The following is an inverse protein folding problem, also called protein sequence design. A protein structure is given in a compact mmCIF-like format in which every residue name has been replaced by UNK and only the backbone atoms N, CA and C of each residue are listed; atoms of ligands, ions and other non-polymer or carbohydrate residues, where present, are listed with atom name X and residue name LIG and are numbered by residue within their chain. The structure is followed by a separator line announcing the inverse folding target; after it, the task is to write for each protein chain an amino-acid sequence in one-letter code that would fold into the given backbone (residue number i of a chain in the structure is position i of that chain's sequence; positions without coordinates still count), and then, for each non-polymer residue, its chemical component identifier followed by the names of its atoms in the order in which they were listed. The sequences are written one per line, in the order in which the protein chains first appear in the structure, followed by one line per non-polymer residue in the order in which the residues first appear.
data_IF_997140999396
#
_entry.id   IF_997140999396
#
_cell.length_a   1.000
_cell.length_b   1.000
_cell.length_c   1.000
_cell.angle_alpha   90.00
_cell.angle_beta   90.00
_cell.angle_gamma   90.00
#
_symmetry.space_group_name_H-M   'P 1'
#
loop_
_entity.id
_entity.type
_entity.pdbx_description
1 polymer ?
#
# COMPACT_ATOMS: atom_id res chain seq x y z
N UNK A 1 -2.38 -14.36 -17.01
CA UNK A 1 -3.12 -13.03 -16.21
C UNK A 1 -3.06 -13.49 -14.73
N UNK A 2 -2.35 -12.13 -13.90
CA UNK A 2 -2.43 -11.95 -12.26
C UNK A 2 -3.39 -12.21 -11.82
N UNK A 3 -3.78 -13.43 -10.67
CA UNK A 3 -5.13 -13.74 -10.43
C UNK A 3 -5.05 -12.95 -8.49
N UNK A 4 -5.96 -13.27 -7.81
CA UNK A 4 -5.73 -12.45 -6.94
C UNK A 4 -4.44 -13.05 -5.94
N UNK A 5 -4.17 -14.60 -5.80
CA UNK A 5 -2.91 -14.50 -4.72
C UNK A 5 -1.60 -14.00 -5.72
N UNK A 6 -1.48 -14.07 -6.72
CA UNK A 6 -0.47 -13.35 -7.50
C UNK A 6 -0.64 -11.78 -7.33
N UNK A 7 -1.79 -10.66 -7.22
CA UNK A 7 -1.67 -10.09 -7.11
C UNK A 7 -1.21 -9.15 -5.74
N UNK A 8 -1.67 -9.91 -4.52
CA UNK A 8 -1.97 -10.02 -3.10
C UNK A 8 -0.05 -10.15 -2.73
N UNK A 9 0.44 -11.47 -3.31
CA UNK A 9 1.91 -11.27 -3.42
C UNK A 9 2.44 -10.17 -3.80
N UNK A 10 2.58 -9.57 -4.80
CA UNK A 10 2.89 -8.37 -5.27
C UNK A 10 3.06 -7.18 -4.39
N UNK A 11 1.85 -6.72 -4.64
CA UNK A 11 1.63 -6.19 -3.20
C UNK A 11 2.55 -5.81 -1.95
N UNK A 12 2.16 -7.37 -1.01
CA UNK A 12 3.33 -7.33 -0.39
C UNK A 12 4.93 -7.13 -0.39
N UNK A 13 5.43 -7.39 -1.52
CA UNK A 13 6.62 -7.84 -2.03
C UNK A 13 7.06 -5.86 -2.27
N UNK A 14 5.94 -5.32 -2.76
CA UNK A 14 6.16 -4.00 -2.69
C UNK A 14 6.31 -3.03 -2.06
N UNK A 15 5.69 -3.73 -0.43
CA UNK A 15 5.72 -2.92 0.68
C UNK A 15 7.01 -3.03 1.51
N UNK A 16 7.50 -4.38 1.41
CA UNK A 16 8.58 -5.01 1.67
C UNK A 16 9.60 -4.21 1.10
N UNK A 17 9.93 -4.48 -0.10
CA UNK A 17 10.94 -3.54 -0.35
C UNK A 17 11.09 -2.15 -0.39
N UNK A 18 9.84 -1.54 -0.50
CA UNK A 18 9.73 0.44 -0.03
C UNK A 18 10.68 0.45 1.44
N UNK A 19 10.24 -0.32 2.57
CA UNK A 19 10.65 -0.38 3.35
C UNK A 19 11.89 -0.35 3.98
N UNK A 20 12.47 -1.49 3.34
CA UNK A 20 13.59 -1.62 3.48
C UNK A 20 14.79 -0.92 2.77
N UNK A 21 14.24 -0.45 1.34
CA UNK A 21 14.99 0.54 0.42
C UNK A 21 15.15 1.90 0.70
N UNK A 22 13.76 2.08 2.23
CA UNK A 22 13.72 3.75 2.93
C UNK A 22 13.28 4.28 1.01
N UNK A 23 12.21 3.81 0.73
CA UNK A 23 11.51 4.52 -0.20
C UNK A 23 10.28 4.49 -0.26
N UNK A 24 9.37 5.65 -0.56
CA UNK A 24 8.01 5.56 -0.56
C UNK A 24 7.39 5.86 -1.53
N UNK A 25 6.53 4.81 -1.38
CA UNK A 25 5.67 4.63 -2.61
C UNK A 25 4.32 5.20 -2.29
N UNK A 26 3.95 6.57 -2.63
CA UNK A 26 2.75 7.48 -2.76
C UNK A 26 1.55 6.82 -2.91
N UNK A 27 1.84 5.96 -4.25
CA UNK A 27 0.37 5.87 -4.89
C UNK A 27 0.86 4.15 -5.82
N UNK A 28 0.32 3.63 -6.32
CA UNK A 28 0.27 2.50 -7.27
C UNK A 28 -1.31 1.80 -7.45
N UNK A 29 -1.11 0.69 -8.71
CA UNK A 29 -1.68 -0.18 -9.29
C UNK A 29 -1.19 -1.11 -10.31
N UNK A 30 -2.00 -2.31 -9.47
CA UNK A 30 -1.56 -3.99 -10.16
C UNK A 30 -2.50 -3.96 -11.18
N UNK A 31 -2.65 -4.30 -12.32
CA UNK A 31 -3.18 -5.16 -13.54
C UNK A 31 -3.37 -6.21 -13.77
N UNK A 32 -3.81 -6.63 -14.77
CA UNK A 32 -3.46 -8.19 -14.97
C UNK A 32 -2.43 -8.49 -15.51
N UNK A 33 -1.71 -7.68 -16.48
CA UNK A 33 -0.63 -7.99 -17.02
C UNK A 33 0.48 -6.76 -17.14
N UNK A 34 -0.12 -5.69 -16.29
CA UNK A 34 1.40 -4.86 -15.97
C UNK A 34 1.25 -4.18 -14.29
N UNK A 35 1.23 -3.36 -14.04
CA UNK A 35 1.50 -2.80 -12.36
C UNK A 35 2.22 -0.96 -13.16
N UNK A 36 1.56 0.17 -12.20
CA UNK A 36 2.15 1.26 -12.31
C UNK A 36 2.52 1.24 -10.73
N UNK A 37 3.61 2.51 -10.22
CA UNK A 37 4.01 2.65 -8.92
C UNK A 37 4.35 4.80 -9.20
N UNK A 38 4.08 5.27 -8.01
CA UNK A 38 4.49 6.23 -8.21
C UNK A 38 5.27 6.50 -6.80
N UNK A 39 6.54 6.90 -7.04
CA UNK A 39 7.59 6.33 -5.68
C UNK A 39 8.32 7.72 -5.66
N UNK A 40 8.02 7.63 -4.43
CA UNK A 40 9.25 8.89 -3.83
C UNK A 40 10.82 8.27 -3.06
N UNK A 41 12.10 8.79 -4.03
CA UNK A 41 13.24 8.14 -3.27
C UNK A 41 13.63 9.31 -2.33
N UNK A 42 13.72 9.79 -1.38
CA UNK A 42 14.29 10.48 -0.51
C UNK A 42 15.59 10.40 -0.92
N UNK A 43 15.85 11.76 0.18
CA UNK A 43 17.59 11.62 0.12
C UNK A 43 18.68 11.20 0.94
N UNK A 44 19.26 10.36 0.25
CA UNK A 44 19.85 9.11 0.92
C UNK A 44 21.03 9.40 2.37
N UNK A 45 20.80 9.09 3.25
CA UNK A 45 21.96 10.46 4.30
C UNK A 45 23.16 9.88 3.76
N UNK A 46 24.36 10.77 4.30
CA UNK A 46 25.35 11.74 4.38
C UNK A 46 26.39 10.49 4.62
N UNK A 47 26.13 9.60 5.81
CA UNK A 47 26.45 8.42 6.82
C UNK A 47 26.13 7.06 6.60
N UNK A 48 26.85 6.21 6.58
CA UNK A 48 26.62 4.81 6.80
C UNK A 48 26.15 4.45 8.22
N UNK A 49 24.73 3.72 8.43
CA UNK A 49 24.50 3.90 9.84
C UNK A 49 25.38 2.59 10.10
N UNK A 50 25.03 2.81 11.71
CA UNK A 50 25.41 1.21 12.17
C UNK A 50 24.39 0.32 11.91
N UNK A 51 24.94 -0.76 12.46
CA UNK A 51 24.54 -2.29 12.54
C UNK A 51 23.08 -2.47 12.83
N UNK A 52 22.96 -2.09 14.05
CA UNK A 52 21.38 -2.09 14.66
C UNK A 52 20.44 -1.22 13.32
N UNK A 53 20.83 -0.20 12.73
CA UNK A 53 19.48 0.27 11.92
C UNK A 53 19.40 -0.70 10.94
N UNK A 54 20.67 -1.52 10.44
CA UNK A 54 20.60 -1.45 8.69
C UNK A 54 19.61 -3.24 9.35
N UNK A 55 20.06 -3.82 10.78
CA UNK A 55 19.29 -5.11 11.64
C UNK A 55 17.58 -4.57 11.30
N UNK A 56 17.54 -3.21 12.01
CA UNK A 56 15.73 -3.35 12.22
C UNK A 56 15.34 -3.23 10.71
N UNK A 57 15.92 -2.37 9.89
CA UNK A 57 15.12 -2.62 8.55
C UNK A 57 15.00 -3.90 7.65
N UNK A 58 16.39 -4.87 7.85
CA UNK A 58 15.88 -6.45 7.62
C UNK A 58 14.91 -7.09 8.26
N UNK A 59 14.97 -6.94 9.59
CA UNK A 59 13.68 -7.78 10.42
C UNK A 59 12.05 -7.64 9.30
N UNK A 60 11.89 -6.68 8.77
CA UNK A 60 10.68 -6.93 7.71
C UNK A 60 10.76 -7.44 6.71
N UNK A 61 11.88 -8.19 6.29
CA UNK A 61 12.00 -8.20 5.00
C UNK A 61 12.16 -9.99 4.85
N UNK A 62 13.14 -10.26 6.01
CA UNK A 62 13.66 -11.48 5.90
C UNK A 62 13.23 -12.64 7.06
N UNK A 63 14.02 -13.83 7.26
CA UNK A 63 13.52 -14.60 8.66
C UNK A 63 14.19 -14.25 9.66
N UNK A 64 13.62 -14.75 10.73
CA UNK A 64 13.96 -14.42 12.33
C UNK A 64 15.84 -15.22 12.21
N UNK A 65 15.82 -16.47 11.11
CA UNK A 65 16.89 -16.99 11.43
C UNK A 65 17.72 -16.58 10.73
N UNK A 66 17.57 -15.39 9.34
CA UNK A 66 18.52 -15.06 8.43
C UNK A 66 19.19 -13.72 9.12
N UNK A 67 18.28 -13.32 10.14
CA UNK A 67 18.81 -12.05 10.92
C UNK A 67 19.61 -12.41 12.12
N UNK A 68 19.19 -13.86 12.65
CA UNK A 68 20.48 -14.27 13.67
C UNK A 68 21.92 -14.46 13.05
N UNK A 69 21.97 -15.32 11.95
CA UNK A 69 23.11 -15.18 11.18
C UNK A 69 23.82 -13.75 11.03
N UNK A 70 22.90 -12.94 10.60
CA UNK A 70 23.42 -11.92 10.11
C UNK A 70 24.23 -11.21 11.67
N UNK A 71 23.60 -11.23 12.82
CA UNK A 71 24.04 -11.03 14.00
C UNK A 71 24.83 -11.51 14.25
N UNK A 72 25.35 -12.59 14.65
CA UNK A 72 26.35 -13.67 14.75
C UNK A 72 27.49 -13.04 13.39
N UNK A 73 27.33 -13.13 12.65
CA UNK A 73 28.32 -12.15 11.70
C UNK A 73 29.03 -11.14 11.80
N UNK A 74 27.91 -10.11 12.21
CA UNK A 74 28.67 -9.17 12.95
C UNK A 74 29.45 -8.78 13.90
N UNK A 75 28.77 -9.76 15.62
CA UNK A 75 29.63 -10.21 16.40
C UNK A 75 30.90 -10.77 16.19
N UNK A 76 30.92 -11.81 15.26
CA UNK A 76 32.21 -12.57 14.97
C UNK A 76 33.31 -11.18 14.37
N UNK A 77 32.92 -10.25 13.58
CA UNK A 77 33.99 -9.56 12.98
C UNK A 77 34.42 -8.81 14.22
N UNK A 78 33.46 -8.27 15.25
CA UNK A 78 33.73 -7.23 15.90
C UNK A 78 34.73 -8.02 17.16
N UNK A 79 34.21 -9.07 17.45
CA UNK A 79 35.68 -9.97 18.40
C UNK A 79 37.13 -10.42 17.82
N UNK A 80 37.06 -9.90 16.38
CA UNK A 80 38.49 -9.85 15.92
C UNK A 80 39.12 -8.21 15.87
N UNK A 81 38.04 -7.66 16.14
CA UNK A 81 38.66 -5.93 15.63
C UNK A 81 38.50 -5.61 14.75
N UNK A 82 37.30 -6.55 13.29
CA UNK A 82 37.67 -6.20 11.58
C UNK A 82 36.60 -5.25 11.41
N UNK A 83 36.69 -3.99 11.86
CA UNK A 83 36.06 -2.62 11.57
C UNK A 83 35.65 -2.40 10.12
N UNK A 84 36.71 -3.06 9.49
CA UNK A 84 36.91 -3.06 7.92
C UNK A 84 35.60 -4.05 7.52
N UNK A 85 35.72 -5.40 8.00
CA UNK A 85 34.73 -6.46 7.44
C UNK A 85 33.45 -6.04 7.66
N UNK A 86 33.29 -5.39 8.90
CA UNK A 86 31.79 -5.08 9.31
C UNK A 86 31.51 -4.12 8.87
N UNK A 87 32.21 -3.17 7.84
CA UNK A 87 31.86 -1.81 7.49
C UNK A 87 31.28 -2.39 6.21
N UNK A 88 31.83 -3.12 5.07
CA UNK A 88 31.86 -3.83 4.21
C UNK A 88 30.75 -4.72 3.84
N UNK A 89 30.41 -5.24 5.23
CA UNK A 89 29.49 -6.22 5.46
C UNK A 89 27.91 -5.44 5.31
N UNK A 90 27.38 -4.43 6.02
CA UNK A 90 26.79 -3.52 6.52
C UNK A 90 26.88 -2.21 4.60
N UNK A 91 27.97 -2.34 4.25
CA UNK A 91 27.82 -1.21 2.85
C UNK A 91 26.57 -2.19 1.52
N UNK A 92 27.17 -4.00 1.72
CA UNK A 92 26.35 -4.57 0.83
C UNK A 92 24.80 -4.07 1.24
N UNK A 93 23.89 -4.15 2.01
CA UNK A 93 23.01 -4.18 2.30
C UNK A 93 22.14 -2.64 2.06
N UNK A 94 23.46 -1.02 2.34
CA UNK A 94 22.96 0.46 2.50
C UNK A 94 22.92 0.41 0.63
N UNK A 95 24.08 0.17 -0.20
CA UNK A 95 24.17 0.49 -1.41
C UNK A 95 22.40 0.30 -2.01
N UNK A 96 21.49 -0.66 -1.71
CA UNK A 96 20.12 -1.24 -1.98
C UNK A 96 19.33 -0.35 -1.63
N UNK A 97 19.46 0.70 -0.84
CA UNK A 97 18.95 1.77 -0.24
C UNK A 97 18.77 3.14 -0.47
N UNK A 98 17.81 3.68 -0.26
CA UNK A 98 17.89 4.62 -1.75
C UNK A 98 17.92 4.92 -3.03
N UNK A 99 17.67 3.80 -3.86
CA UNK A 99 17.88 3.43 -5.18
C UNK A 99 16.70 2.79 -5.66
N UNK A 100 16.28 3.71 -6.62
CA UNK A 100 15.18 2.95 -7.24
C UNK A 100 15.02 1.95 -8.23
N UNK A 101 16.59 1.59 -8.62
CA UNK A 101 16.93 0.40 -9.67
C UNK A 101 17.16 -0.99 -8.39
N UNK A 102 17.74 -1.16 -7.40
CA UNK A 102 18.01 -1.97 -6.64
C UNK A 102 16.38 -2.30 -6.10
N UNK A 103 15.27 -1.40 -5.53
CA UNK A 103 13.57 -1.21 -5.43
C UNK A 103 13.08 -2.37 -6.09
N UNK A 104 13.14 -1.69 -7.77
CA UNK A 104 12.79 -2.28 -8.55
C UNK A 104 13.56 -3.96 -8.89
N UNK A 105 14.43 -3.96 -9.01
CA UNK A 105 15.17 -5.15 -8.58
C UNK A 105 14.81 -5.93 -7.79
N UNK A 106 14.40 -5.96 -6.41
CA UNK A 106 14.12 -7.05 -5.56
C UNK A 106 12.43 -7.22 -5.83
N UNK A 107 11.63 -6.00 -5.94
CA UNK A 107 10.01 -6.71 -6.39
C UNK A 107 10.44 -7.78 -7.44
N UNK A 108 10.84 -7.49 -8.95
CA UNK A 108 10.78 -8.25 -9.81
C UNK A 108 12.00 -9.39 -9.77
N UNK A 109 12.88 -9.78 -9.07
CA UNK A 109 13.52 -11.22 -8.53
C UNK A 109 12.79 -11.52 -7.55
N UNK A 110 12.70 -11.19 -6.80
CA UNK A 110 11.58 -12.24 -5.47
C UNK A 110 10.27 -12.16 -5.94
N UNK A 111 9.49 -11.57 -6.55
CA UNK A 111 8.35 -11.96 -7.29
C UNK A 111 8.14 -12.96 -8.33
N UNK A 112 9.18 -13.18 -9.48
CA UNK A 112 9.85 -13.82 -10.45
C UNK A 112 10.10 -15.19 -9.64
N UNK A 113 10.80 -15.16 -8.89
CA UNK A 113 11.26 -16.67 -7.93
C UNK A 113 10.11 -17.40 -7.22
N UNK A 114 9.10 -16.18 -6.82
CA UNK A 114 7.78 -16.92 -6.43
C UNK A 114 7.11 -17.46 -7.13
N UNK A 115 6.61 -16.82 -7.94
CA UNK A 115 5.61 -17.22 -9.66
C UNK A 115 6.08 -18.41 -9.94
N UNK A 116 7.15 -18.11 -10.44
CA UNK A 116 7.92 -19.42 -10.70
C UNK A 116 7.95 -20.69 -10.27
N UNK A 117 8.17 -20.60 -8.78
CA UNK A 117 8.22 -21.74 -8.06
C UNK A 117 6.20 -22.36 -7.38
N UNK A 118 5.68 -21.51 -7.56
CA UNK A 118 4.45 -21.73 -7.32
C UNK A 118 3.67 -22.64 -8.82
N UNK A 119 4.46 -22.04 -9.80
CA UNK A 119 3.21 -22.24 -11.25
C UNK A 119 4.44 -23.67 -11.85
N UNK A 120 5.85 -24.14 -10.93
CA UNK A 120 6.65 -25.39 -11.41
C UNK A 120 7.12 -24.87 -13.08
N UNK A 121 7.29 -23.40 -13.25
CA UNK A 121 7.87 -22.59 -14.11
C UNK A 121 9.29 -22.38 -13.86
N UNK A 122 10.32 -21.98 -15.29
CA UNK A 122 11.30 -21.69 -15.16
C UNK A 122 11.52 -20.36 -16.16
N UNK A 123 12.61 -19.65 -15.97
CA UNK A 123 12.95 -19.37 -16.71
C UNK A 123 12.28 -17.26 -16.46
N UNK A 124 12.23 -16.48 -17.05
CA UNK A 124 11.53 -14.96 -17.36
C UNK A 124 10.34 -14.94 -17.50
N UNK A 125 9.75 -13.90 -16.34
CA UNK A 125 8.74 -13.80 -16.47
C UNK A 125 8.07 -11.78 -16.78
N UNK A 126 9.25 -11.40 -16.75
CA UNK A 126 8.83 -9.93 -17.19
C UNK A 126 9.52 -9.68 -18.46
N UNK A 127 8.76 -8.77 -19.12
CA UNK A 127 8.69 -9.04 -20.70
C UNK A 127 10.28 -7.98 -21.02
N UNK A 128 10.84 -7.09 -19.89
CA UNK A 128 11.89 -6.13 -20.08
C UNK A 128 12.22 -5.78 -18.76
N UNK A 129 13.36 -4.42 -18.61
CA UNK A 129 13.36 -3.78 -17.98
C UNK A 129 12.07 -2.71 -17.58
N UNK A 130 12.20 -2.20 -16.45
CA UNK A 130 11.20 -0.98 -16.07
C UNK A 130 11.48 0.14 -16.68
N UNK A 131 10.28 0.73 -17.16
CA UNK A 131 10.39 2.36 -17.33
C UNK A 131 10.26 2.99 -16.32
N UNK A 132 10.70 4.37 -16.47
CA UNK A 132 10.44 5.32 -15.47
C UNK A 132 10.75 6.82 -15.77
N UNK A 133 9.71 7.59 -15.53
CA UNK A 133 9.61 8.96 -15.39
C UNK A 133 10.18 9.58 -14.59
N UNK A 134 11.13 10.71 -14.42
CA UNK A 134 11.23 11.45 -13.21
C UNK A 134 10.38 12.50 -13.32
N UNK A 135 9.42 12.78 -11.98
CA UNK A 135 8.40 13.84 -11.43
C UNK A 135 9.06 14.70 -11.10
N UNK A 136 9.23 15.89 -11.36
CA UNK A 136 9.99 17.13 -10.72
C UNK A 136 8.82 17.37 -9.72
N UNK A 137 9.41 17.84 -8.50
CA UNK A 137 8.52 18.42 -7.56
C UNK A 137 7.92 17.50 -7.01
N UNK A 138 6.98 17.92 -5.98
CA UNK A 138 5.95 17.26 -5.35
C UNK A 138 4.41 18.38 -5.98
N UNK A 139 4.24 18.73 -7.00
CA UNK A 139 3.29 19.65 -7.38
C UNK A 139 2.37 18.99 -8.56
N UNK A 140 2.20 19.63 -9.18
CA UNK A 140 0.61 19.52 -10.24
C UNK A 140 1.05 17.95 -10.93
N UNK A 141 1.97 18.21 -11.68
CA UNK A 141 2.47 16.60 -12.59
C UNK A 141 2.61 15.37 -11.43
N UNK A 142 2.96 15.75 -10.40
CA UNK A 142 2.77 14.34 -9.18
C UNK A 142 1.66 14.35 -9.10
N UNK A 143 0.47 14.93 -8.83
CA UNK A 143 -0.48 14.61 -8.47
C UNK A 143 -1.20 13.84 -9.72
N UNK A 144 -1.59 14.80 -10.77
CA UNK A 144 -1.88 14.23 -12.19
C UNK A 144 -1.56 12.43 -12.65
N UNK A 145 -0.02 12.30 -12.65
CA UNK A 145 0.47 11.01 -12.38
C UNK A 145 -0.23 9.83 -11.51
N UNK A 146 -0.51 10.66 -9.67
CA UNK A 146 -0.88 9.32 -9.03
C UNK A 146 -2.81 9.48 -9.39
N UNK A 147 -3.36 10.39 -9.41
CA UNK A 147 -4.59 10.28 -10.29
C UNK A 147 -4.98 9.39 -11.02
N UNK A 148 -3.57 9.42 -12.52
CA UNK A 148 -3.64 8.41 -13.43
C UNK A 148 -3.40 7.42 -12.81
N UNK A 149 -2.87 7.07 -12.44
CA UNK A 149 -2.40 5.53 -11.79
C UNK A 149 -3.05 4.72 -10.70
N UNK A 150 -4.27 6.05 -9.70
CA UNK A 150 -4.90 4.98 -8.81
C UNK A 150 -6.35 5.17 -9.76
N UNK A 151 -6.73 5.77 -11.09
CA UNK A 151 -7.75 5.78 -12.02
C UNK A 151 -7.98 4.50 -12.73
N UNK A 152 -6.57 3.95 -13.41
CA UNK A 152 -6.02 2.80 -14.03
C UNK A 152 -7.56 1.62 -14.06
N UNK A 153 -8.13 0.97 -12.84
CA UNK A 153 -8.48 0.15 -12.99
C UNK A 153 -10.06 0.57 -12.94
N UNK A 154 -10.69 2.15 -13.07
CA UNK A 154 -11.82 2.35 -13.29
C UNK A 154 -11.57 2.49 -15.01
N UNK A 155 -10.62 2.69 -15.55
CA UNK A 155 -10.18 3.17 -17.11
C UNK A 155 -10.44 1.83 -17.75
N UNK A 156 -9.69 0.50 -17.20
CA UNK A 156 -10.06 -0.77 -17.22
C UNK A 156 -11.27 -1.28 -17.47
N UNK A 157 -12.05 -0.63 -16.80
CA UNK A 157 -13.61 -1.03 -16.49
C UNK A 157 -13.76 -2.28 -15.36
N UNK A 158 -12.54 -2.37 -14.35
CA UNK A 158 -12.41 -2.88 -13.40
C UNK A 158 -13.65 -2.88 -12.33
N UNK A 159 -13.49 -1.67 -12.00
CA UNK A 159 -14.27 -0.61 -10.94
C UNK A 159 -14.83 0.47 -11.21
N UNK A 160 -15.86 1.05 -10.97
CA UNK A 160 -16.72 2.32 -11.10
C UNK A 160 -15.66 3.19 -10.43
N UNK A 161 -15.30 2.86 -9.33
CA UNK A 161 -14.31 3.78 -8.25
C UNK A 161 -12.96 3.27 -7.63
N UNK A 162 -12.31 3.72 -7.70
CA UNK A 162 -10.69 3.64 -7.32
C UNK A 162 -11.20 2.98 -5.92
N UNK A 163 -11.78 3.00 -4.83
CA UNK A 163 -11.92 2.82 -3.89
C UNK A 163 -12.39 1.23 -3.81
N UNK A 164 -12.89 0.79 -4.56
CA UNK A 164 -13.51 -0.77 -4.68
C UNK A 164 -12.69 -1.85 -5.41
N UNK A 165 -11.21 -0.97 -5.64
CA UNK A 165 -10.17 -2.12 -6.27
C UNK A 165 -8.88 -1.90 -4.77
N UNK A 166 -8.95 -3.48 -4.58
CA UNK A 166 -7.91 -3.26 -3.36
C UNK A 166 -6.12 -3.17 -3.77
N UNK A 167 -5.77 -3.59 -4.88
CA UNK A 167 -4.79 -3.28 -5.99
C UNK A 167 -4.56 -2.06 -6.13
N UNK A 168 -4.99 -0.83 -5.57
CA UNK A 168 -4.43 0.36 -5.79
C UNK A 168 -4.18 1.17 -4.32
N UNK A 169 -3.21 1.88 -4.64
CA UNK A 169 -2.79 2.62 -3.50
C UNK A 169 -4.14 3.55 -2.97
N UNK A 170 -5.09 4.24 -3.81
CA UNK A 170 -6.41 4.78 -2.68
C UNK A 170 -7.01 3.76 -2.31
N UNK A 171 -7.32 2.77 -2.76
CA UNK A 171 -8.35 1.79 -2.26
C UNK A 171 -7.64 1.09 -0.98
N UNK A 172 -6.38 0.79 -1.25
CA UNK A 172 -5.67 0.55 0.11
C UNK A 172 -5.67 1.51 1.22
N UNK A 173 -5.42 2.87 1.08
CA UNK A 173 -5.66 3.69 2.03
C UNK A 173 -6.93 3.89 2.28
N UNK A 174 -8.25 4.27 2.26
CA UNK A 174 -9.66 4.01 2.16
C UNK A 174 -9.60 2.89 3.21
N UNK A 175 -8.69 1.64 2.73
CA UNK A 175 -8.98 0.68 4.00
C UNK A 175 -8.42 0.39 5.28
N UNK A 176 -7.42 1.83 4.97
CA UNK A 176 -6.71 2.29 6.10
C UNK A 176 -5.43 1.76 6.53
N UNK A 177 -4.54 1.71 5.04
CA UNK A 177 -3.17 0.54 5.50
C UNK A 177 -2.20 2.28 5.62
N UNK A 178 -1.29 2.29 6.71
CA UNK A 178 -0.58 3.69 6.98
C UNK A 178 -0.18 4.33 5.83
N UNK A 179 0.94 3.65 5.18
CA UNK A 179 1.92 3.91 4.20
C UNK A 179 1.27 4.17 2.82
N UNK A 180 -0.45 4.10 2.56
CA UNK A 180 -0.78 4.44 1.53
C UNK A 180 -1.89 5.58 2.09
N UNK A 181 -2.63 5.91 3.59
CA UNK A 181 -2.66 6.85 4.04
C UNK A 181 -1.56 8.27 3.90
N UNK A 182 -0.10 7.89 4.11
CA UNK A 182 0.79 8.99 4.32
C UNK A 182 0.84 9.17 2.68
N UNK A 183 0.97 8.35 1.62
CA UNK A 183 0.82 8.88 0.17
C UNK A 183 -0.12 9.51 -0.18
N UNK A 184 -1.09 9.90 -0.20
CA UNK A 184 -2.45 10.21 -0.21
C UNK A 184 -2.50 11.75 1.23
N UNK A 185 -1.96 11.79 2.23
CA UNK A 185 -1.88 12.45 2.33
C UNK A 185 -0.29 13.84 1.70
N UNK A 186 0.72 13.06 1.51
CA UNK A 186 1.06 13.68 0.59
C UNK A 186 1.06 14.53 -0.68
N UNK A 187 0.11 14.07 -0.93
CA UNK A 187 -0.94 14.04 -2.21
C UNK A 187 -1.62 15.25 -2.04
N UNK A 188 -2.05 14.99 -1.26
CA UNK A 188 -3.45 15.97 -0.57
C UNK A 188 -2.41 17.57 -0.81
N UNK A 189 -1.85 17.28 0.37
CA UNK A 189 -0.78 18.44 0.49
C UNK A 189 -0.14 18.87 -0.91
N UNK A 190 0.17 18.35 -1.72
CA UNK A 190 0.23 18.56 -2.99
C UNK A 190 -1.01 19.12 -4.06
N UNK A 191 -2.17 18.74 -3.89
CA UNK A 191 -3.17 19.25 -4.64
C UNK A 191 -3.74 20.74 -3.70
N UNK A 192 -3.52 21.06 -2.82
CA UNK A 192 -3.82 22.31 -1.83
C UNK A 192 -2.78 23.19 -1.73
N UNK A 193 -1.47 23.12 -2.41
CA UNK A 193 0.04 23.28 -2.14
C UNK A 193 -0.19 23.92 -1.15
N UNK A 194 0.01 23.24 0.23
CA UNK A 194 -0.11 23.49 1.68
C UNK A 194 -0.72 22.47 2.29
N UNK A 195 -0.58 22.49 4.08
CA UNK A 195 -0.53 21.37 4.84
C UNK A 195 -1.88 21.01 5.08
N UNK A 196 -2.08 20.30 5.03
CA UNK A 196 -3.47 19.29 5.04
C UNK A 196 -3.91 18.35 6.05
N UNK A 197 -4.62 18.61 6.72
CA UNK A 197 -4.37 17.86 8.29
C UNK A 197 -5.36 16.93 8.16
N UNK A 198 -5.38 15.78 9.09
CA UNK A 198 -6.31 14.63 9.58
C UNK A 198 -6.39 13.96 7.72
N UNK A 199 -6.52 13.19 8.31
CA UNK A 199 -6.84 11.83 7.33
C UNK A 199 -8.11 12.16 6.30
N UNK A 200 -9.21 12.36 6.91
CA UNK A 200 -10.33 12.06 5.99
C UNK A 200 -10.23 13.63 5.34
N UNK A 201 -9.80 14.87 5.66
CA UNK A 201 -9.25 15.95 5.31
C UNK A 201 -8.39 15.84 3.50
N UNK A 202 -6.97 14.86 4.08
CA UNK A 202 -6.85 14.56 3.16
C UNK A 202 -7.21 13.74 1.90
N UNK A 203 -7.78 12.67 2.62
CA UNK A 203 -8.73 11.55 1.60
C UNK A 203 -9.74 12.60 0.72
N UNK A 204 -10.26 13.20 1.27
CA UNK A 204 -11.65 14.52 0.49
C UNK A 204 -10.96 15.24 -0.72
N UNK A 205 -9.84 15.95 0.04
CA UNK A 205 -9.02 16.37 -1.07
C UNK A 205 -8.21 15.84 -2.39
N UNK A 206 -7.68 14.37 -2.26
CA UNK A 206 -7.44 13.61 -3.02
C UNK A 206 -8.05 13.27 -3.76
N UNK A 207 -9.44 12.62 -3.38
CA UNK A 207 -10.97 12.38 -3.70
C UNK A 207 -11.18 12.97 -4.86
N UNK A 208 -11.27 14.53 -4.51
CA UNK A 208 -12.02 15.57 -5.04
C UNK A 208 -10.90 15.77 -6.39
N UNK A 209 -9.65 15.79 -6.62
CA UNK A 209 -8.51 15.93 -7.51
C UNK A 209 -8.88 14.78 -8.07
N UNK A 210 -8.95 13.39 -7.91
CA UNK A 210 -9.65 12.17 -8.70
C UNK A 210 -10.72 12.61 -9.88
N UNK A 211 -11.48 12.55 -9.50
CA UNK A 211 -12.68 12.90 -10.43
C UNK A 211 -12.84 14.29 -10.73
N UNK A 212 -12.44 15.46 -10.79
CA UNK A 212 -12.49 16.86 -11.21
C UNK A 212 -11.41 16.67 -12.68
N UNK A 213 -10.06 16.57 -12.35
CA UNK A 213 -8.67 16.38 -12.85
C UNK A 213 -7.96 15.53 -13.45
N UNK A 214 -8.38 14.02 -12.65
CA UNK A 214 -7.73 12.65 -13.23
C UNK A 214 -8.73 11.79 -13.94
N UNK A 215 -9.52 12.31 -14.52
CA UNK A 215 -10.96 11.86 -15.54
C UNK A 215 -10.09 12.78 -16.52
N UNK A 216 -9.73 12.86 -17.31
CA UNK A 216 -8.51 13.18 -18.71
C UNK A 216 -10.48 13.52 -19.34
N UNK A 217 -10.50 15.07 -19.64
CA UNK A 217 -11.85 15.75 -20.22
C UNK A 217 -11.98 14.86 -21.20
N UNK A 218 -11.49 14.01 -21.94
CA UNK A 218 -11.56 13.31 -23.41
C UNK A 218 -12.54 11.82 -22.76
N UNK A 219 -14.08 12.15 -22.37
CA UNK A 219 -14.77 10.95 -22.81
C UNK A 219 -14.68 10.62 -24.29
N UNK A 220 -13.75 9.33 -24.50
CA UNK A 220 -13.79 9.07 -26.22
C UNK A 220 -14.93 8.75 -26.04
N UNK A 221 -15.51 8.72 -26.60
CA UNK A 221 -17.01 8.20 -27.58
C UNK A 221 -16.90 7.36 -27.80
N UNK A 222 -17.82 6.39 -28.47
CA UNK A 222 -17.41 4.86 -28.89
C UNK A 222 -17.81 5.68 -30.21
N UNK A 223 -17.92 4.67 -31.31
CA UNK A 223 -18.85 4.64 -32.70
C UNK A 223 -20.18 5.05 -32.66
N UNK A 224 -21.10 4.45 -31.48
CA UNK A 224 -21.88 4.75 -31.07
C UNK A 224 -22.41 6.35 -30.54
N UNK A 225 -21.21 7.04 -30.41
CA UNK A 225 -21.87 8.46 -29.78
C UNK A 225 -21.86 8.15 -28.07
N UNK A 226 -21.75 7.23 -27.56
CA UNK A 226 -21.52 6.57 -25.97
C UNK A 226 -20.43 6.86 -25.57
N UNK A 227 -19.99 7.08 -24.29
CA UNK A 227 -18.70 7.21 -23.24
C UNK A 227 -18.65 5.67 -23.76
N UNK A 228 -16.88 5.48 -24.24
CA UNK A 228 -16.28 4.27 -23.59
C UNK A 228 -15.97 3.89 -21.90
N UNK A 229 -16.12 2.43 -22.17
CA UNK A 229 -16.24 1.62 -20.92
C UNK A 229 -15.29 2.00 -20.40
N UNK A 230 -15.32 2.84 -18.89
CA UNK A 230 -14.27 2.99 -18.02
C UNK A 230 -13.78 4.68 -17.84
N UNK A 231 -14.66 5.46 -18.18
CA UNK A 231 -14.72 6.76 -17.69
C UNK A 231 -15.22 7.07 -16.45
N UNK A 232 -14.74 7.71 -15.55
CA UNK A 232 -15.46 8.06 -14.25
C UNK A 232 -16.74 8.94 -14.69
N UNK A 233 -17.74 8.24 -14.56
CA UNK A 233 -19.03 9.28 -14.89
C UNK A 233 -19.47 10.39 -14.38
N UNK A 234 -20.27 11.82 -14.92
CA UNK A 234 -20.25 13.05 -15.27
C UNK A 234 -20.99 12.87 -13.77
N UNK A 235 -22.14 11.63 -13.42
CA UNK A 235 -22.91 11.61 -12.78
C UNK A 235 -22.12 11.74 -11.48
N UNK A 236 -20.78 10.49 -11.29
CA UNK A 236 -20.35 9.86 -10.19
C UNK A 236 -19.50 11.52 -9.70
N UNK A 237 -18.87 12.32 -10.83
CA UNK A 237 -18.02 13.60 -10.18
C UNK A 237 -18.85 14.54 -10.00
N UNK A 238 -20.24 14.53 -10.24
CA UNK A 238 -21.28 15.40 -9.35
C UNK A 238 -21.54 14.85 -7.86
N UNK A 239 -21.83 13.89 -7.53
CA UNK A 239 -21.98 12.89 -6.77
C UNK A 239 -20.61 13.39 -5.87
N UNK A 240 -19.44 13.19 -5.86
CA UNK A 240 -18.57 12.80 -5.42
C UNK A 240 -18.11 14.59 -4.86
N UNK A 241 -18.45 15.54 -5.85
CA UNK A 241 -18.16 17.09 -5.75
C UNK A 241 -19.88 17.34 -4.95
N UNK A 242 -20.72 17.58 -4.69
CA UNK A 242 -21.53 17.26 -4.06
C UNK A 242 -21.06 16.91 -2.01
N UNK A 243 -20.63 15.78 -2.35
CA UNK A 243 -20.04 15.04 -1.07
C UNK A 243 -19.01 15.63 -0.31
N UNK A 244 -18.43 16.86 -1.51
CA UNK A 244 -16.71 17.49 -1.08
C UNK A 244 -15.97 16.58 -0.68
N UNK A 245 -15.85 15.55 -1.43
CA UNK A 245 -14.61 14.23 -1.56
C UNK A 245 -15.24 13.54 -0.45
N UNK A 246 -16.49 13.33 0.20
CA UNK A 246 -16.08 13.21 1.51
C UNK A 246 -16.62 10.97 1.49
N UNK A 247 -16.91 10.38 1.85
CA UNK A 247 -17.11 9.35 2.19
C UNK A 247 -17.52 8.61 2.84
N UNK A 248 -18.48 8.55 3.17
CA UNK A 248 -19.23 7.99 4.36
C UNK A 248 -19.01 6.63 4.91
N UNK A 249 -18.69 6.53 6.33
CA UNK A 249 -18.09 5.81 7.33
C UNK A 249 -18.76 4.31 6.82
N UNK A 250 -19.84 3.92 6.30
CA UNK A 250 -20.10 3.01 5.62
C UNK A 250 -19.20 1.86 4.12
N UNK A 251 -18.40 3.02 3.47
CA UNK A 251 -17.41 3.05 2.68
C UNK A 251 -16.31 2.54 2.79
N UNK A 252 -15.58 3.37 4.21
CA UNK A 252 -14.52 3.00 5.20
C UNK A 252 -15.06 1.12 5.51
N UNK A 253 -15.69 1.19 6.14
CA UNK A 253 -15.89 0.03 6.79
C UNK A 253 -16.63 -1.57 5.43
N UNK A 254 -16.48 -0.84 4.55
CA UNK A 254 -16.73 -1.71 3.25
C UNK A 254 -15.25 -2.02 2.62
N UNK A 255 -14.56 -1.34 2.95
CA UNK A 255 -13.32 -1.50 1.91
C UNK A 255 -12.41 -2.25 3.15
N UNK A 256 -12.55 -1.61 4.31
CA UNK A 256 -11.60 -2.33 5.14
C UNK A 256 -11.82 -4.09 5.41
N UNK A 257 -13.29 -3.74 5.78
CA UNK A 257 -13.64 -5.50 5.88
C UNK A 257 -13.82 -6.21 4.72
N UNK A 258 -13.62 -6.14 3.62
CA UNK A 258 -13.70 -6.69 2.08
C UNK A 258 -12.61 -7.42 1.68
N UNK A 259 -11.38 -6.56 2.11
CA UNK A 259 -10.44 -6.38 1.00
C UNK A 259 -9.11 -6.35 2.32
N UNK A 260 -8.56 -6.16 3.52
CA UNK A 260 -7.57 -5.85 4.23
C UNK A 260 -7.73 -6.30 6.01
N UNK A 261 -8.35 -7.16 5.75
CA UNK A 261 -8.73 -8.45 7.38
C UNK A 261 -9.32 -9.24 7.04
N UNK A 262 -8.47 -10.55 7.23
CA UNK A 262 -8.60 -11.49 7.48
C UNK A 262 -9.53 -12.53 7.81
N UNK A 263 -10.25 -12.12 8.67
CA UNK A 263 -11.73 -12.06 9.67
C UNK A 263 -12.20 -10.71 10.21
N UNK A 264 -13.06 -10.47 10.11
CA UNK A 264 -14.50 -9.60 10.81
C UNK A 264 -15.60 -10.66 11.43
N UNK A 265 -15.64 -10.42 12.31
CA UNK A 265 -17.17 -10.53 13.43
C UNK A 265 -17.14 -8.93 13.90
N UNK A 266 -18.30 -8.41 13.26
CA UNK A 266 -18.81 -6.91 13.75
C UNK A 266 -19.42 -6.70 14.06
N UNK A 267 -20.25 -5.89 14.97
CA UNK A 267 -21.17 -6.35 15.42
C UNK A 267 -21.80 -5.61 17.11
N UNK A 268 -22.84 -5.71 18.18
CA UNK A 268 -22.63 -5.20 19.18
C UNK A 268 -21.82 -6.09 20.41
N UNK A 269 -21.82 -5.72 21.32
CA UNK A 269 -21.32 -6.25 22.50
C UNK A 269 -21.10 -7.86 22.57
N UNK A 270 -22.64 -8.01 22.44
CA UNK A 270 -23.39 -9.28 22.74
C UNK A 270 -23.12 -10.26 22.07
N UNK A 271 -23.10 -9.67 20.85
CA UNK A 271 -23.00 -10.34 19.54
C UNK A 271 -21.94 -10.78 19.08
N UNK A 272 -20.35 -10.07 19.35
CA UNK A 272 -18.97 -10.42 19.42
C UNK A 272 -18.66 -11.30 20.64
N UNK A 273 -19.28 -10.77 21.59
CA UNK A 273 -18.96 -11.83 22.56
C UNK A 273 -19.19 -13.78 22.23
N UNK A 274 -20.83 -13.43 21.83
CA UNK A 274 -21.12 -14.51 21.59
C UNK A 274 -20.29 -15.56 20.89
N UNK A 275 -19.78 -14.69 19.90
CA UNK A 275 -19.05 -15.39 18.68
C UNK A 275 -18.26 -15.77 18.80
N UNK A 276 -17.28 -15.11 19.98
CA UNK A 276 -16.14 -15.53 20.95
C UNK A 276 -15.88 -16.35 21.63
N UNK A 277 -17.42 -16.57 22.60
CA UNK A 277 -17.26 -17.77 23.29
C UNK A 277 -17.20 -18.91 22.78
N UNK A 278 -18.00 -19.07 21.32
CA UNK A 278 -18.44 -19.68 20.39
C UNK A 278 -17.54 -20.32 19.93
N UNK A 279 -16.38 -20.39 19.81
CA UNK A 279 -15.36 -19.89 18.93
C UNK A 279 -14.03 -19.67 20.04
N UNK A 280 -13.73 -20.04 21.20
CA UNK A 280 -12.74 -19.54 22.23
C UNK A 280 -11.50 -20.57 21.94
N UNK A 281 -11.39 -21.68 21.75
CA UNK A 281 -10.25 -22.43 21.06
C UNK A 281 -9.52 -21.62 19.77
N UNK A 282 -10.30 -20.67 18.98
CA UNK A 282 -9.28 -20.14 18.01
C UNK A 282 -8.73 -19.01 18.93
N UNK A 283 -8.71 -18.47 20.35
CA UNK A 283 -8.15 -17.61 20.76
C UNK A 283 -7.23 -17.63 21.27
N UNK A 284 -5.96 -17.03 22.03
CA UNK A 284 -5.22 -17.08 22.71
C UNK A 284 -5.68 -17.29 24.09
N UNK A 285 -4.95 -18.05 24.80
CA UNK A 285 -5.41 -17.85 26.54
C UNK A 285 -5.60 -17.34 27.62
N UNK A 286 -4.60 -16.07 27.53
CA UNK A 286 -4.97 -14.92 28.42
C UNK A 286 -5.98 -13.66 27.73
N UNK A 287 -6.66 -14.63 25.93
CA UNK A 287 -7.72 -13.68 26.05
C UNK A 287 -8.99 -13.84 26.91
N UNK A 288 -9.49 -13.12 27.68
CA UNK A 288 -10.51 -13.21 28.48
C UNK A 288 -11.99 -12.67 28.08
N UNK A 289 -11.74 -11.67 26.67
CA UNK A 289 -13.13 -11.14 26.14
C UNK A 289 -12.42 -11.38 24.72
N UNK A 290 -13.90 -11.33 23.81
CA UNK A 290 -13.76 -11.15 22.87
C UNK A 290 -13.56 -9.79 21.34
N UNK A 291 -14.43 -8.81 22.50
CA UNK A 291 -15.16 -7.22 21.93
C UNK A 291 -14.29 -6.45 21.60
N UNK A 292 -13.83 -5.75 20.96
CA UNK A 292 -12.85 -4.47 21.03
C UNK A 292 -13.83 -3.26 20.41
N UNK A 293 -14.11 -2.03 21.05
CA UNK A 293 -14.55 -0.88 20.70
C UNK A 293 -14.02 -0.52 19.19
N UNK A 294 -14.72 0.06 18.69
CA UNK A 294 -14.12 0.50 17.32
C UNK A 294 -14.08 2.16 17.66
N UNK A 295 -13.04 2.83 17.75
CA UNK A 295 -13.25 3.96 17.63
C UNK A 295 -13.29 4.54 16.10
N UNK A 296 -13.33 5.87 16.37
CA UNK A 296 -14.12 6.68 15.07
C UNK A 296 -15.44 6.45 14.22
N UNK A 297 -16.06 5.80 14.80
CA UNK A 297 -17.83 5.17 14.71
C UNK A 297 -17.83 5.80 15.41
N UNK A 298 -19.60 6.87 15.24
CA UNK A 298 -20.54 7.06 16.23
C UNK A 298 -21.26 5.83 16.64
N UNK A 299 -21.63 4.76 15.78
CA UNK A 299 -21.84 3.71 16.08
C UNK A 299 -21.09 3.11 17.23
N UNK A 300 -21.96 1.93 18.16
CA UNK A 300 -21.37 1.30 19.44
C UNK A 300 -21.00 0.30 18.73
N UNK A 301 -19.92 0.24 17.80
CA UNK A 301 -19.24 -1.15 17.28
C UNK A 301 -18.62 -1.79 18.03
N UNK A 302 -18.29 -3.14 17.95
CA UNK A 302 -17.35 -3.47 18.47
C UNK A 302 -16.58 -5.14 17.45
N UNK A 303 -15.33 -5.11 17.54
CA UNK A 303 -14.73 -6.24 16.61
C UNK A 303 -14.28 -7.34 17.51
N UNK A 304 -14.46 -8.53 17.44
CA UNK A 304 -13.66 -9.43 18.06
C UNK A 304 -12.09 -9.90 17.09
N UNK A 305 -11.56 -9.69 16.35
CA UNK A 305 -10.12 -9.44 15.86
C UNK A 305 -10.03 -8.68 14.51
N UNK A 306 -8.79 -8.12 14.44
CA UNK A 306 -8.22 -7.92 12.88
C UNK A 306 -9.11 -6.72 12.24
N UNK A 307 -9.71 -5.86 12.90
CA UNK A 307 -10.17 -4.58 12.11
C UNK A 307 -9.59 -3.31 13.44
N UNK A 308 -8.85 -3.07 12.35
CA UNK A 308 -7.81 -1.99 13.59
C UNK A 308 -8.84 -1.18 14.47
N UNK A 309 -8.56 -0.96 16.01
CA UNK A 309 -9.43 -0.33 16.53
C UNK A 309 -10.14 0.99 16.58
N UNK A 310 -9.11 1.75 15.58
CA UNK A 310 -9.26 3.11 15.40
C UNK A 310 -9.70 2.67 13.49
N UNK A 311 -10.57 3.26 12.81
CA UNK A 311 -10.81 3.58 11.42
C UNK A 311 -10.00 4.71 11.27
N UNK A 312 -9.53 5.29 11.71
CA UNK A 312 -8.78 6.50 11.68
C UNK A 312 -7.52 7.04 12.11
N UNK A 313 -7.22 6.23 12.50
CA UNK A 313 -5.68 6.27 13.11
C UNK A 313 -4.51 5.58 12.56
#
# INVERSE_FOLDING_TARGET
MLRFAEKERFVRLLREAAAFCGVRVLTFCVLDNHFHILVEVPARPAQLPGAEAILAKLEALTSRQDIQRLRGEIAALRSRGDAVGERDLLQRYWRRMWNLGEFMKMIKQRYSRWHNARHGRRGTLWEGRYHSVVVDGAGEACVTMAAYIDLNPVRAGIVRDPKDYRWCGYGEAVAGQGGAREGVGILAAAVRRGTVEGWKCSMATYRLHLYLEGNDRREKLGEDGRPTRGTTGREDALKVLAANGRLPMGQYLKCRVRYFHDGAVLGTLDFVEKVFRGRRDHFGPQRRDGARRMRGVEAELYAARDLRKSLFA
#
